data_IF_425625100074
#
_entry.id   IF_425625100074
#
_cell.length_a   1.000
_cell.length_b   1.000
_cell.length_c   1.000
_cell.angle_alpha   90.00
_cell.angle_beta   90.00
_cell.angle_gamma   90.00
#
_symmetry.space_group_name_H-M   'P 1'
#
loop_
_entity.id
_entity.type
_entity.pdbx_description
1 polymer ?
#
# COMPACT_ATOMS: atom_id res chain seq x y z
N UNK A 1 47.87 39.30 -69.60
CA UNK A 1 47.08 39.98 -68.40
C UNK A 1 47.91 39.03 -66.93
N UNK A 2 48.97 39.69 -66.33
CA UNK A 2 48.25 40.18 -64.85
C UNK A 2 47.49 39.30 -64.35
N UNK A 3 47.01 39.21 -63.15
CA UNK A 3 48.17 39.72 -61.80
C UNK A 3 47.67 38.90 -60.31
N UNK A 4 48.53 38.40 -59.69
CA UNK A 4 48.37 37.90 -58.19
C UNK A 4 47.19 37.24 -57.77
N UNK A 5 47.41 35.82 -56.87
CA UNK A 5 48.32 35.62 -54.79
C UNK A 5 47.40 35.97 -54.11
N UNK A 6 47.69 35.09 -53.40
CA UNK A 6 47.32 34.82 -52.09
C UNK A 6 45.73 34.14 -51.47
N UNK A 7 45.90 33.06 -50.58
CA UNK A 7 45.49 32.83 -49.58
C UNK A 7 44.77 33.96 -48.46
N UNK A 8 43.78 33.89 -48.00
CA UNK A 8 43.34 34.05 -46.60
C UNK A 8 42.20 33.35 -46.31
N UNK A 9 41.15 33.03 -45.61
CA UNK A 9 40.15 33.10 -44.34
C UNK A 9 38.82 34.15 -44.56
N UNK A 10 38.27 33.59 -44.54
CA UNK A 10 37.26 33.83 -43.61
C UNK A 10 35.51 32.69 -44.25
N UNK A 11 35.09 32.12 -43.16
CA UNK A 11 34.48 32.22 -42.34
C UNK A 11 32.60 32.68 -43.05
N UNK A 12 31.66 32.01 -43.65
CA UNK A 12 30.36 31.92 -43.28
C UNK A 12 29.73 30.31 -43.17
N UNK A 13 28.77 29.57 -42.46
CA UNK A 13 27.68 29.15 -42.43
C UNK A 13 27.36 28.11 -42.74
N UNK A 14 27.83 27.20 -42.35
CA UNK A 14 26.78 26.16 -41.91
C UNK A 14 26.76 25.26 -41.20
N UNK A 15 27.12 25.20 -39.91
CA UNK A 15 27.13 24.22 -38.38
C UNK A 15 25.48 24.65 -37.85
N UNK A 16 24.51 23.39 -38.61
CA UNK A 16 22.83 23.09 -38.25
C UNK A 16 22.96 21.56 -38.36
N UNK A 17 23.79 20.87 -37.82
CA UNK A 17 23.01 19.62 -37.62
C UNK A 17 23.03 19.32 -36.40
N UNK A 18 21.79 19.94 -36.26
CA UNK A 18 21.20 19.91 -34.70
C UNK A 18 19.93 18.67 -35.11
N UNK A 19 20.38 17.33 -34.80
CA UNK A 19 19.19 16.70 -33.99
C UNK A 19 17.65 16.80 -34.45
N UNK A 20 17.37 15.96 -35.40
CA UNK A 20 16.02 14.83 -35.42
C UNK A 20 15.88 13.84 -34.97
N UNK A 21 16.49 13.06 -34.12
CA UNK A 21 16.22 12.36 -33.68
C UNK A 21 14.49 12.55 -32.97
N UNK A 22 13.41 11.77 -33.90
CA UNK A 22 12.46 11.46 -33.37
C UNK A 22 12.33 10.43 -32.40
N UNK A 23 12.34 10.67 -30.96
CA UNK A 23 11.72 10.45 -29.92
C UNK A 23 10.26 11.08 -29.53
N UNK A 24 9.37 10.03 -30.30
CA UNK A 24 7.72 9.93 -29.31
C UNK A 24 8.23 9.49 -28.07
N UNK A 25 8.22 10.77 -27.00
CA UNK A 25 7.64 10.36 -26.06
C UNK A 25 6.66 10.36 -25.82
N UNK A 26 5.44 9.82 -26.30
CA UNK A 26 4.32 9.30 -25.21
C UNK A 26 4.65 8.52 -24.19
N UNK A 27 5.71 9.08 -23.10
CA UNK A 27 5.16 8.45 -21.80
C UNK A 27 3.93 9.41 -21.39
N UNK A 28 3.07 8.63 -21.21
CA UNK A 28 1.76 8.64 -20.49
C UNK A 28 2.41 8.00 -19.23
N UNK A 29 3.51 7.54 -19.29
CA UNK A 29 4.16 7.45 -17.51
C UNK A 29 3.33 8.50 -16.91
N UNK A 30 1.90 7.72 -16.16
CA UNK A 30 1.61 8.56 -15.19
C UNK A 30 2.58 8.60 -13.82
N UNK A 31 3.49 9.14 -13.59
CA UNK A 31 4.06 9.33 -12.90
C UNK A 31 3.20 10.51 -11.98
N UNK A 32 2.93 9.45 -11.27
CA UNK A 32 2.06 9.33 -10.15
C UNK A 32 3.46 10.34 -9.02
N UNK A 33 3.73 11.56 -9.33
CA UNK A 33 4.19 12.44 -8.68
C UNK A 33 3.03 12.33 -7.09
N UNK A 34 3.42 11.15 -6.36
CA UNK A 34 3.27 11.54 -5.06
C UNK A 34 3.13 13.06 -4.45
N UNK A 35 1.75 13.18 -4.23
CA UNK A 35 2.37 14.44 -3.14
C UNK A 35 2.56 14.68 -2.24
N UNK A 36 4.04 14.67 -1.10
CA UNK A 36 4.81 14.48 -0.51
C UNK A 36 3.67 14.58 0.94
N UNK A 37 3.30 13.69 1.57
CA UNK A 37 2.40 13.47 2.50
C UNK A 37 2.85 14.56 3.80
N UNK A 38 3.67 14.65 3.75
CA UNK A 38 4.13 16.24 4.42
C UNK A 38 5.37 16.85 3.65
N UNK A 39 5.00 18.11 3.71
CA UNK A 39 5.40 18.73 2.79
C UNK A 39 6.69 19.54 3.36
N UNK A 40 7.62 19.04 2.40
CA UNK A 40 9.37 20.00 2.90
C UNK A 40 9.01 21.50 2.88
N UNK A 41 9.93 22.42 3.61
CA UNK A 41 10.20 23.39 4.17
C UNK A 41 8.43 24.13 5.25
N UNK A 42 7.28 22.65 5.69
CA UNK A 42 6.39 22.82 6.97
C UNK A 42 7.63 22.83 8.02
N UNK A 43 6.96 24.37 8.71
CA UNK A 43 7.43 24.22 10.01
C UNK A 43 6.79 23.06 10.77
N UNK A 44 7.70 22.81 11.80
CA UNK A 44 6.77 21.39 12.81
C UNK A 44 7.07 21.76 14.15
N UNK A 45 6.17 21.47 15.44
CA UNK A 45 6.33 21.78 16.54
C UNK A 45 6.33 20.60 17.26
N UNK A 46 7.04 20.16 18.44
CA UNK A 46 7.12 18.83 19.05
C UNK A 46 7.08 18.91 20.79
N UNK A 47 5.76 18.62 21.19
CA UNK A 47 5.39 18.49 22.86
C UNK A 47 5.19 16.93 23.37
N UNK A 48 5.69 16.68 24.57
CA UNK A 48 5.46 15.32 25.17
C UNK A 48 4.46 15.62 25.99
N UNK A 49 3.82 14.66 26.37
CA UNK A 49 2.70 14.12 27.65
C UNK A 49 3.22 12.69 27.79
N UNK A 50 2.90 12.80 29.38
CA UNK A 50 2.98 11.06 29.42
C UNK A 50 1.71 11.04 30.52
N UNK A 51 0.96 9.81 30.53
CA UNK A 51 -0.20 9.47 31.10
C UNK A 51 0.04 8.01 31.75
N UNK A 52 0.38 7.71 33.31
CA UNK A 52 0.90 6.50 34.10
C UNK A 52 -0.25 5.62 34.11
N UNK A 53 -0.38 4.33 33.83
CA UNK A 53 -1.29 3.18 33.73
C UNK A 53 -1.38 2.67 34.81
N UNK A 54 -1.59 1.40 34.79
CA UNK A 54 -1.47 -0.18 36.28
C UNK A 54 -0.07 -0.03 36.61
N UNK A 55 0.87 0.67 37.28
CA UNK A 55 2.16 0.45 37.51
C UNK A 55 2.63 1.23 38.66
N UNK A 56 3.70 1.64 38.44
CA UNK A 56 4.64 3.21 39.25
C UNK A 56 3.07 4.08 38.48
N UNK A 57 2.30 4.56 39.57
CA UNK A 57 1.60 5.61 39.03
C UNK A 57 1.73 6.98 39.23
N UNK A 58 3.35 7.14 37.78
CA UNK A 58 3.86 8.62 37.64
C UNK A 58 2.72 9.72 37.87
N UNK A 59 1.53 9.19 37.20
CA UNK A 59 0.23 10.30 37.23
C UNK A 59 -1.18 10.18 37.93
N UNK A 60 -1.15 9.15 38.23
CA UNK A 60 -2.60 8.20 38.72
C UNK A 60 -3.73 8.07 37.20
N UNK A 61 -2.77 7.84 36.01
CA UNK A 61 -4.23 7.67 34.75
C UNK A 61 -4.01 9.56 34.47
N UNK A 62 -4.09 10.63 34.76
CA UNK A 62 -3.99 11.61 33.95
C UNK A 62 -2.49 11.79 33.47
N UNK A 63 -3.55 12.24 32.11
CA UNK A 63 -2.18 12.68 31.07
C UNK A 63 -1.79 14.11 31.81
N UNK A 64 -0.60 14.49 31.85
CA UNK A 64 0.17 15.58 32.63
C UNK A 64 1.44 15.86 31.38
N UNK A 65 1.81 17.10 31.12
CA UNK A 65 3.24 17.77 30.33
C UNK A 65 4.44 17.22 30.88
N UNK A 66 4.95 17.01 30.20
CA UNK A 66 6.35 15.86 30.27
C UNK A 66 7.01 17.48 31.22
N UNK A 67 6.45 18.61 31.54
CA UNK A 67 7.40 19.53 32.17
C UNK A 67 7.21 19.10 33.97
N UNK A 68 6.31 18.62 34.00
CA UNK A 68 6.01 18.01 35.38
C UNK A 68 7.01 17.42 36.19
N UNK A 69 7.57 16.67 35.22
CA UNK A 69 8.87 15.78 35.41
C UNK A 69 10.12 16.54 35.39
N UNK A 70 10.34 17.11 35.28
CA UNK A 70 11.37 18.11 35.26
C UNK A 70 11.31 19.74 35.33
N UNK A 71 10.95 19.88 36.77
CA UNK A 71 10.24 21.36 37.18
C UNK A 71 11.35 22.82 37.01
N UNK A 72 12.36 22.19 37.19
CA UNK A 72 14.23 22.25 37.17
C UNK A 72 14.45 23.16 35.43
N UNK A 73 14.08 21.93 34.81
CA UNK A 73 14.27 22.19 33.05
C UNK A 73 14.10 23.27 32.74
N UNK A 74 14.42 24.12 31.82
CA UNK A 74 14.48 25.00 30.46
C UNK A 74 13.49 24.65 29.73
N UNK A 75 11.79 25.04 29.90
CA UNK A 75 10.48 24.47 28.88
C UNK A 75 11.36 24.86 27.17
N UNK A 76 12.13 25.62 27.10
CA UNK A 76 12.44 25.48 25.81
C UNK A 76 13.39 24.30 25.40
N UNK A 77 13.82 23.56 26.43
CA UNK A 77 14.58 21.81 26.32
C UNK A 77 13.82 21.35 26.22
N UNK A 78 12.27 21.29 26.20
CA UNK A 78 11.32 20.26 26.71
C UNK A 78 10.57 20.26 25.61
N UNK A 79 10.51 21.01 24.76
CA UNK A 79 9.49 21.15 23.55
C UNK A 79 10.80 21.84 22.45
N UNK A 80 10.25 21.68 20.85
CA UNK A 80 11.38 21.89 19.51
C UNK A 80 10.23 22.28 18.82
N UNK A 81 11.15 23.06 17.76
CA UNK A 81 10.59 23.49 16.74
C UNK A 81 11.63 23.21 15.68
N UNK A 82 10.78 23.08 14.04
CA UNK A 82 11.93 22.92 12.98
C UNK A 82 11.13 22.72 11.88
N UNK A 83 11.87 22.84 10.39
CA UNK A 83 11.29 23.04 9.18
C UNK A 83 11.79 21.32 8.89
N UNK A 84 11.15 20.76 8.18
CA UNK A 84 10.66 19.40 7.65
C UNK A 84 12.29 19.80 6.17
N UNK A 85 13.10 19.04 6.78
CA UNK A 85 14.02 19.01 5.23
C UNK A 85 14.72 17.73 5.28
N UNK A 86 15.28 17.40 4.50
CA UNK A 86 15.88 15.80 4.22
C UNK A 86 17.01 15.56 5.39
N UNK A 87 17.22 16.35 6.22
CA UNK A 87 18.38 16.09 7.63
C UNK A 87 17.46 16.19 8.93
N UNK A 88 17.75 15.45 9.75
CA UNK A 88 17.67 15.49 11.09
C UNK A 88 16.84 16.72 12.29
N UNK A 89 15.96 16.95 12.16
CA UNK A 89 15.15 18.09 12.67
C UNK A 89 15.45 18.33 14.26
N UNK A 90 15.41 17.62 15.26
CA UNK A 90 15.33 17.49 15.85
C UNK A 90 16.26 16.88 16.57
N UNK A 91 17.33 17.24 16.91
CA UNK A 91 18.78 16.86 17.36
C UNK A 91 18.17 16.96 19.16
N UNK A 92 19.03 15.92 19.43
CA UNK A 92 19.09 16.06 20.99
C UNK A 92 17.50 16.50 21.71
N UNK A 93 16.59 16.53 21.32
CA UNK A 93 14.70 16.32 21.81
C UNK A 93 14.94 15.96 22.89
N UNK A 94 14.35 16.85 23.92
CA UNK A 94 13.46 16.48 25.54
C UNK A 94 15.05 15.91 25.97
N UNK A 95 15.47 17.76 26.17
CA UNK A 95 16.96 17.00 26.93
C UNK A 95 18.06 16.06 26.58
N UNK A 96 18.42 15.76 25.25
CA UNK A 96 18.69 14.41 24.54
C UNK A 96 18.33 13.06 25.09
N UNK A 97 17.04 12.77 25.06
CA UNK A 97 16.18 11.71 25.02
C UNK A 97 16.37 11.09 23.83
N UNK A 98 15.85 11.69 22.93
CA UNK A 98 15.49 11.57 21.40
C UNK A 98 16.31 12.07 20.40
N UNK A 99 16.80 11.63 19.52
CA UNK A 99 17.24 12.23 18.00
C UNK A 99 15.81 11.80 17.09
N UNK A 100 14.95 12.41 16.59
CA UNK A 100 14.05 12.86 16.18
C UNK A 100 13.63 13.56 14.75
N UNK A 101 13.81 12.53 13.64
CA UNK A 101 14.11 12.90 12.03
C UNK A 101 12.71 12.59 11.58
N UNK A 102 12.20 13.58 10.81
CA UNK A 102 10.45 13.90 10.14
C UNK A 102 10.91 14.01 8.86
N UNK A 103 10.69 13.23 7.47
CA UNK A 103 10.96 13.04 6.31
C UNK A 103 9.02 13.24 6.02
N UNK A 104 9.18 13.21 4.48
CA UNK A 104 8.00 13.59 4.01
C UNK A 104 7.04 12.45 4.12
N UNK A 105 7.37 11.13 4.01
CA UNK A 105 6.78 9.93 4.22
C UNK A 105 7.11 9.19 5.61
N UNK A 106 8.46 9.63 6.46
CA UNK A 106 8.27 9.01 7.64
C UNK A 106 8.65 9.74 8.89
N UNK A 107 8.04 9.20 9.93
CA UNK A 107 8.90 9.95 11.49
C UNK A 107 9.67 8.71 12.10
N UNK A 108 10.91 9.01 12.31
CA UNK A 108 11.88 8.09 13.24
C UNK A 108 11.88 8.66 14.27
N UNK A 109 12.03 8.20 15.45
CA UNK A 109 12.62 8.06 16.78
C UNK A 109 13.80 7.24 16.94
N UNK A 110 15.12 8.09 17.34
CA UNK A 110 16.35 6.77 18.21
C UNK A 110 16.91 7.70 19.46
N UNK A 111 16.28 6.83 20.45
CA UNK A 111 16.85 7.57 21.96
C UNK A 111 18.28 7.17 21.94
N UNK A 112 18.74 8.44 22.25
CA UNK A 112 20.13 8.77 22.66
C UNK A 112 20.59 8.66 23.33
N UNK A 113 19.62 8.90 24.66
CA UNK A 113 20.19 8.91 26.16
C UNK A 113 20.76 7.40 26.43
N UNK A 114 21.67 6.92 26.79
CA UNK A 114 22.79 5.86 27.45
C UNK A 114 22.43 5.26 28.67
N UNK A 115 22.76 4.36 28.92
CA UNK A 115 23.37 3.55 29.99
C UNK A 115 23.84 4.83 31.16
N UNK A 116 23.38 4.72 32.53
CA UNK A 116 23.68 5.42 33.08
C UNK A 116 23.42 7.18 33.17
N UNK A 117 22.92 7.65 32.27
CA UNK A 117 22.63 8.61 32.09
C UNK A 117 21.45 9.26 32.99
N UNK A 118 22.27 10.43 33.82
CA UNK A 118 21.62 11.11 34.78
C UNK A 118 20.01 11.82 34.99
N UNK A 119 19.98 11.96 33.75
CA UNK A 119 18.01 12.41 33.54
C UNK A 119 17.45 11.41 33.55
N UNK A 120 18.27 10.48 33.00
CA UNK A 120 16.59 9.45 32.27
C UNK A 120 17.21 7.95 32.78
N UNK A 121 17.89 7.66 33.14
CA UNK A 121 18.32 6.28 33.97
C UNK A 121 17.57 6.16 34.87
N UNK A 122 17.34 6.50 35.54
CA UNK A 122 15.99 6.27 36.30
C UNK A 122 14.41 5.44 35.82
N UNK A 123 14.56 5.92 34.43
CA UNK A 123 13.18 5.49 33.46
C UNK A 123 13.14 4.74 32.98
N UNK A 124 14.24 4.11 32.91
CA UNK A 124 14.09 3.01 31.39
C UNK A 124 13.77 1.58 32.01
N UNK A 125 12.93 1.24 31.35
CA UNK A 125 11.85 0.25 31.51
C UNK A 125 11.07 -0.44 30.48
N UNK A 126 10.67 -1.59 30.73
CA UNK A 126 9.65 -1.57 29.61
C UNK A 126 8.01 -0.86 30.09
N UNK A 127 7.37 -0.58 29.20
CA UNK A 127 5.96 0.22 28.96
C UNK A 127 5.16 -0.44 30.29
N UNK A 128 4.19 -0.03 30.62
CA UNK A 128 3.41 -0.70 31.77
C UNK A 128 2.23 -0.70 30.99
N UNK A 129 1.13 -1.73 31.31
CA UNK A 129 -0.73 -1.76 30.67
C UNK A 129 -0.74 -0.15 31.15
N UNK A 130 -1.38 0.29 30.16
CA UNK A 130 -2.67 1.39 30.46
C UNK A 130 -1.34 2.68 30.46
N UNK A 131 -0.06 2.25 30.02
CA UNK A 131 0.90 3.31 30.09
C UNK A 131 0.93 4.10 28.84
N UNK A 132 1.08 5.72 28.65
CA UNK A 132 1.50 6.39 27.32
C UNK A 132 2.41 7.18 27.35
N UNK A 133 3.21 7.27 26.53
CA UNK A 133 4.37 8.34 26.14
C UNK A 133 3.41 9.16 24.96
N UNK A 134 2.75 10.31 24.44
CA UNK A 134 2.53 10.71 23.58
C UNK A 134 3.38 12.47 23.59
N UNK A 135 3.88 12.04 21.57
CA UNK A 135 4.49 13.58 21.46
C UNK A 135 3.49 13.79 20.11
N UNK A 136 3.32 15.17 20.57
CA UNK A 136 2.48 15.81 19.83
C UNK A 136 3.40 16.73 18.91
N UNK A 137 3.02 16.46 17.15
CA UNK A 137 3.33 16.95 16.14
C UNK A 137 2.63 17.74 15.57
N UNK A 138 2.60 19.33 15.93
CA UNK A 138 1.98 20.16 15.50
C UNK A 138 2.77 20.70 14.15
N UNK A 139 2.03 20.50 13.19
CA UNK A 139 2.71 21.52 11.63
C UNK A 139 2.30 22.95 11.22
N UNK A 140 2.73 24.07 10.72
CA UNK A 140 2.21 25.18 10.57
C UNK A 140 1.37 24.82 9.35
N UNK A 141 1.43 24.15 8.41
CA UNK A 141 0.61 24.24 7.49
C UNK A 141 -0.05 22.64 7.73
N UNK A 142 -1.04 21.84 6.97
CA UNK A 142 -1.76 21.24 6.48
C UNK A 142 -0.58 19.75 6.61
N UNK A 143 -0.71 18.74 6.56
CA UNK A 143 -0.18 17.45 6.37
C UNK A 143 -1.41 16.32 5.43
N UNK A 144 -0.85 15.63 4.80
CA UNK A 144 -1.81 14.88 3.94
C UNK A 144 -2.03 13.43 4.10
N UNK A 145 -1.27 13.11 5.84
CA UNK A 145 -1.42 11.79 6.28
C UNK A 145 -3.19 11.06 6.72
N UNK A 146 -3.55 10.23 5.94
CA UNK A 146 -4.46 9.18 6.07
C UNK A 146 -4.71 8.20 6.82
N UNK A 147 -2.96 7.33 6.15
CA UNK A 147 -2.82 6.10 7.29
C UNK A 147 -1.51 5.89 7.24
N UNK A 148 -1.06 5.11 8.23
CA UNK A 148 0.37 4.61 8.84
C UNK A 148 0.12 3.22 8.91
N UNK A 149 2.08 2.71 9.11
CA UNK A 149 2.52 1.53 9.61
C UNK A 149 3.74 2.01 10.54
N UNK A 150 4.15 0.88 11.32
CA UNK A 150 4.55 1.65 12.70
C UNK A 150 5.63 -0.34 12.73
N UNK A 151 7.30 0.47 12.72
CA UNK A 151 7.75 -0.54 13.30
C UNK A 151 8.19 -1.42 14.09
N UNK A 152 7.29 -1.03 15.09
CA UNK A 152 6.74 -1.75 16.57
C UNK A 152 5.79 -1.06 17.19
N UNK A 153 5.23 -2.56 17.44
CA UNK A 153 3.50 -3.11 17.97
C UNK A 153 3.14 -2.00 18.98
N UNK A 154 3.79 -1.86 19.86
CA UNK A 154 3.45 -0.52 21.22
C UNK A 154 3.69 0.91 20.30
N UNK A 155 4.01 1.15 18.90
CA UNK A 155 3.97 2.15 19.01
C UNK A 155 2.80 2.61 17.94
N UNK A 156 2.06 3.66 18.03
CA UNK A 156 0.94 3.94 17.09
C UNK A 156 1.12 5.53 16.89
N UNK A 157 0.50 5.50 15.65
CA UNK A 157 -0.08 7.51 15.66
C UNK A 157 -1.15 7.72 15.43
N UNK A 158 -2.12 8.61 15.55
CA UNK A 158 -2.78 9.46 16.38
C UNK A 158 -3.15 10.60 15.20
N UNK A 159 -3.94 10.95 13.60
CA UNK A 159 -4.25 12.05 13.44
C UNK A 159 -5.29 12.42 14.10
N UNK A 160 -5.14 13.65 14.83
CA UNK A 160 -5.99 14.48 15.87
C UNK A 160 -6.82 15.80 14.90
N UNK A 161 -5.98 16.13 13.98
CA UNK A 161 -6.29 17.04 12.66
C UNK A 161 -5.30 17.28 11.84
N UNK A 162 -5.97 18.10 10.67
CA UNK A 162 -5.00 18.02 9.36
C UNK A 162 -3.61 18.81 9.67
N UNK A 163 -3.70 19.42 11.35
CA UNK A 163 -2.53 20.04 11.57
C UNK A 163 -1.57 19.22 12.66
N UNK A 164 -2.24 18.17 12.92
CA UNK A 164 -1.87 17.37 14.36
C UNK A 164 -1.35 16.19 14.05
N UNK A 165 -0.25 15.22 14.15
CA UNK A 165 -0.05 14.01 14.41
C UNK A 165 0.23 13.65 15.91
N UNK A 166 -0.15 12.65 16.75
CA UNK A 166 0.16 12.12 18.30
C UNK A 166 1.20 10.83 17.53
N UNK A 167 2.52 10.75 17.89
CA UNK A 167 3.20 9.79 17.91
C UNK A 167 2.88 9.01 19.99
N UNK A 168 1.65 7.48 19.88
CA UNK A 168 1.84 7.76 20.99
C UNK A 168 2.60 6.20 21.45
N UNK A 169 3.62 6.03 22.22
CA UNK A 169 4.29 4.96 23.03
C UNK A 169 3.65 4.31 23.71
N UNK A 170 3.16 3.26 23.96
CA UNK A 170 2.43 2.14 24.87
C UNK A 170 2.93 1.23 25.28
N UNK A 171 2.01 0.54 25.97
CA UNK A 171 2.25 -1.20 26.85
C UNK A 171 3.28 -1.80 25.83
N UNK A 172 4.39 -2.17 26.58
CA UNK A 172 5.17 -3.41 25.80
C UNK A 172 6.64 -2.92 25.30
N UNK A 173 6.40 -1.54 24.98
CA UNK A 173 7.46 -0.83 24.71
C UNK A 173 9.14 -0.87 25.44
N UNK A 174 9.72 -1.27 24.51
CA UNK A 174 11.41 -1.25 25.52
C UNK A 174 11.97 -0.05 25.46
N UNK A 175 11.76 0.95 26.66
CA UNK A 175 12.17 2.18 26.80
C UNK A 175 13.32 1.80 27.59
N UNK A 176 14.64 1.93 26.74
CA UNK A 176 16.20 1.73 27.04
C UNK A 176 17.09 2.14 26.14
N UNK A 177 18.40 2.31 26.48
CA UNK A 177 19.08 3.01 25.31
C UNK A 177 19.92 1.96 24.21
N UNK A 178 19.59 2.65 22.91
CA UNK A 178 19.09 1.59 22.03
C UNK A 178 18.17 1.72 20.68
N UNK A 179 16.95 2.12 21.93
CA UNK A 179 15.87 2.07 21.55
C UNK A 179 15.74 2.60 19.67
N UNK A 180 14.43 2.23 18.95
CA UNK A 180 14.26 2.96 18.31
C UNK A 180 13.39 2.47 17.57
N UNK A 181 12.21 3.29 16.90
CA UNK A 181 11.11 2.89 15.90
C UNK A 181 11.00 3.95 14.51
N UNK A 182 10.58 3.60 13.76
CA UNK A 182 9.87 4.31 12.45
C UNK A 182 8.16 4.27 12.29
N UNK A 183 7.94 5.47 11.74
CA UNK A 183 6.32 5.66 11.23
C UNK A 183 6.52 5.89 9.49
N UNK A 184 5.82 4.53 9.12
CA UNK A 184 5.68 5.21 7.76
C UNK A 184 4.33 5.68 7.58
N UNK A 185 4.43 7.14 7.14
CA UNK A 185 2.78 7.58 6.56
C UNK A 185 2.37 7.62 5.47
N UNK A 186 1.15 7.80 4.75
CA UNK A 186 1.01 7.49 3.30
C UNK A 186 -0.68 8.48 3.14
N UNK A 187 -0.94 9.43 2.14
CA UNK A 187 -2.02 10.09 1.65
C UNK A 187 -3.23 9.52 1.28
N UNK A 188 -2.73 7.67 1.41
CA UNK A 188 -4.03 6.89 1.29
C UNK A 188 -4.53 6.69 2.83
N UNK A 189 -6.23 6.41 2.53
CA UNK A 189 -6.79 6.19 3.03
C UNK A 189 -6.35 4.68 3.60
N UNK A 190 -6.41 4.16 4.75
CA UNK A 190 -6.50 3.02 5.49
C UNK A 190 -7.16 2.08 4.51
N UNK A 191 -7.16 1.49 3.27
CA UNK A 191 -7.86 0.77 2.77
C UNK A 191 -8.33 -0.49 3.54
N UNK A 192 -9.74 -0.65 3.12
CA UNK A 192 -10.54 -1.10 4.31
C UNK A 192 -10.81 -2.77 3.51
N UNK A 193 -10.06 -3.92 3.84
CA UNK A 193 -10.02 -4.97 2.94
C UNK A 193 -11.57 -5.30 2.52
N UNK A 194 -12.07 -5.54 1.50
CA UNK A 194 -13.46 -5.95 1.13
C UNK A 194 -13.37 -7.14 1.04
N UNK A 195 -12.34 -8.33 0.98
CA UNK A 195 -12.15 -9.38 1.20
C UNK A 195 -11.31 -9.53 2.40
N UNK A 196 -11.45 -10.39 3.20
CA UNK A 196 -11.03 -10.18 4.43
C UNK A 196 -9.51 -11.54 4.14
N UNK A 197 -7.65 -11.13 4.34
CA UNK A 197 -7.30 -12.06 4.86
C UNK A 197 -6.87 -12.91 5.84
N UNK A 198 -7.01 -14.25 5.67
CA UNK A 198 -7.10 -15.59 6.56
C UNK A 198 -8.09 -16.37 6.33
N UNK A 199 -9.41 -15.85 5.07
CA UNK A 199 -10.44 -16.68 4.75
C UNK A 199 -10.15 -17.48 4.00
N UNK A 200 -10.77 -18.68 3.58
CA UNK A 200 -10.59 -19.95 2.66
C UNK A 200 -12.01 -19.01 1.69
N UNK A 201 -10.98 -19.19 -0.11
CA UNK A 201 -12.11 -19.37 -0.76
C UNK A 201 -12.13 -20.07 -1.60
N UNK A 202 -13.45 -20.44 -2.21
CA UNK A 202 -13.53 -22.03 -3.05
C UNK A 202 -14.17 -21.06 -4.15
N UNK A 203 -13.07 -21.59 -5.82
CA UNK A 203 -13.53 -21.54 -7.05
C UNK A 203 -14.26 -22.33 -7.61
N UNK A 204 -14.97 -22.50 -8.60
CA UNK A 204 -16.29 -23.30 -8.85
C UNK A 204 -16.12 -22.16 -10.80
N UNK A 205 -16.01 -23.37 -11.61
CA UNK A 205 -16.43 -22.53 -12.90
C UNK A 205 -17.78 -22.78 -13.68
N UNK A 206 -18.34 -22.22 -14.70
CA UNK A 206 -19.29 -22.70 -15.62
C UNK A 206 -19.09 -21.98 -16.49
N UNK A 207 -19.78 -22.58 -17.72
CA UNK A 207 -19.54 -22.16 -19.04
C UNK A 207 -21.12 -22.24 -19.70
N UNK A 208 -21.51 -20.99 -20.49
CA UNK A 208 -22.61 -20.77 -21.02
C UNK A 208 -22.49 -20.46 -22.42
N UNK A 209 -23.04 -21.03 -23.93
CA UNK A 209 -22.89 -20.50 -24.93
C UNK A 209 -23.73 -21.19 -26.13
N UNK A 210 -24.48 -20.66 -26.74
CA UNK A 210 -25.00 -21.39 -27.93
C UNK A 210 -24.46 -22.32 -28.86
N UNK A 211 -23.08 -22.24 -29.14
CA UNK A 211 -22.91 -22.99 -29.85
C UNK A 211 -22.88 -24.69 -28.97
N UNK A 212 -22.06 -24.70 -27.95
CA UNK A 212 -21.78 -25.33 -27.00
C UNK A 212 -22.67 -26.65 -25.94
N UNK A 213 -23.33 -25.69 -25.45
CA UNK A 213 -24.20 -25.56 -24.13
C UNK A 213 -25.64 -25.50 -24.96
N UNK A 214 -26.28 -25.11 -26.06
CA UNK A 214 -27.24 -24.79 -26.25
C UNK A 214 -27.62 -23.42 -25.58
N UNK A 215 -26.90 -22.81 -25.11
CA UNK A 215 -27.10 -21.55 -24.17
C UNK A 215 -27.83 -22.09 -22.43
N UNK A 216 -28.03 -23.00 -22.36
CA UNK A 216 -27.80 -23.30 -20.61
C UNK A 216 -26.42 -23.64 -20.02
N UNK A 217 -26.85 -22.92 -19.09
CA UNK A 217 -25.55 -23.15 -18.03
C UNK A 217 -24.64 -24.46 -17.90
N UNK A 218 -24.00 -24.86 -17.62
CA UNK A 218 -23.59 -26.12 -17.41
C UNK A 218 -22.36 -25.97 -16.54
N UNK A 219 -21.81 -26.97 -15.56
CA UNK A 219 -20.61 -27.07 -15.22
C UNK A 219 -19.22 -27.28 -15.95
N UNK A 220 -18.17 -26.90 -15.94
CA UNK A 220 -17.20 -26.83 -16.46
C UNK A 220 -16.39 -28.47 -16.71
N UNK A 221 -16.79 -29.46 -15.57
CA UNK A 221 -16.30 -30.51 -15.42
C UNK A 221 -17.26 -31.65 -16.17
N UNK A 222 -18.78 -30.81 -16.56
CA UNK A 222 -19.56 -32.03 -17.42
C UNK A 222 -19.42 -31.95 -18.77
N UNK A 223 -18.85 -30.55 -18.95
CA UNK A 223 -18.18 -30.05 -20.15
C UNK A 223 -16.57 -30.66 -20.97
N UNK A 224 -16.07 -31.03 -19.27
CA UNK A 224 -14.68 -31.42 -19.98
C UNK A 224 -14.79 -33.17 -19.44
N UNK A 225 -15.84 -33.43 -19.11
CA UNK A 225 -16.23 -34.87 -18.48
C UNK A 225 -15.22 -35.28 -17.54
N UNK A 226 -14.87 -34.63 -16.44
CA UNK A 226 -14.30 -34.59 -15.33
C UNK A 226 -14.96 -34.75 -14.10
N UNK A 227 -14.75 -35.58 -13.06
CA UNK A 227 -15.58 -35.83 -12.05
C UNK A 227 -15.78 -34.94 -11.45
N UNK A 228 -17.24 -34.48 -10.94
CA UNK A 228 -17.53 -33.54 -10.48
C UNK A 228 -16.40 -33.01 -9.07
N UNK A 229 -16.55 -31.82 -9.05
CA UNK A 229 -15.51 -31.34 -7.73
C UNK A 229 -13.85 -31.61 -7.94
N UNK A 230 -13.46 -32.05 -9.34
CA UNK A 230 -12.22 -32.11 -9.87
C UNK A 230 -11.75 -31.15 -10.44
N UNK A 231 -12.34 -29.87 -10.46
CA UNK A 231 -12.12 -28.87 -11.04
C UNK A 231 -12.58 -27.67 -10.36
N UNK A 232 -12.84 -27.59 -8.72
CA UNK A 232 -13.00 -26.74 -8.12
C UNK A 232 -11.39 -26.70 -7.19
N UNK A 233 -11.21 -25.53 -6.96
CA UNK A 233 -9.95 -25.34 -5.78
C UNK A 233 -10.32 -24.48 -4.96
N UNK A 234 -9.79 -24.85 -3.99
CA UNK A 234 -10.07 -23.53 -2.84
C UNK A 234 -8.78 -23.29 -1.95
N UNK A 235 -8.81 -22.06 -1.21
CA UNK A 235 -7.16 -21.83 -0.53
C UNK A 235 -7.67 -20.84 0.51
N UNK A 236 -6.53 -20.53 1.49
CA UNK A 236 -7.03 -19.32 2.59
C UNK A 236 -6.64 -17.74 1.86
N UNK A 237 -7.02 -17.13 1.79
CA UNK A 237 -6.55 -15.68 1.58
C UNK A 237 -5.54 -15.10 2.58
N UNK A 238 -4.29 -15.08 2.14
CA UNK A 238 -3.54 -14.62 2.19
C UNK A 238 -2.56 -12.70 1.29
N UNK A 239 -1.94 -12.19 1.83
CA UNK A 239 -0.99 -11.27 1.28
C UNK A 239 -1.32 -11.83 -0.24
N UNK A 240 -1.62 -11.65 -1.32
CA UNK A 240 -1.41 -11.74 -3.17
C UNK A 240 -1.37 -13.45 -2.97
N UNK A 241 -2.93 -13.94 -2.79
CA UNK A 241 -3.20 -15.26 -3.16
C UNK A 241 -3.50 -15.95 -4.76
N UNK A 242 -2.55 -16.89 -4.96
CA UNK A 242 -2.16 -17.58 -5.70
C UNK A 242 -2.67 -18.78 -6.29
N UNK A 243 -3.35 -18.80 -7.32
CA UNK A 243 -4.38 -19.49 -7.34
C UNK A 243 -3.87 -20.64 -8.88
N UNK A 244 -2.04 -20.92 -8.31
CA UNK A 244 -1.33 -21.52 -9.82
C UNK A 244 -1.99 -22.26 -10.82
N UNK A 245 -1.93 -22.43 -11.81
CA UNK A 245 -2.32 -23.09 -13.12
C UNK A 245 -3.84 -24.07 -12.71
N UNK A 246 -5.14 -22.85 -12.17
CA UNK A 246 -6.51 -23.30 -12.36
C UNK A 246 -7.00 -23.65 -13.21
N UNK A 247 -7.68 -24.35 -13.10
CA UNK A 247 -8.85 -25.28 -13.92
C UNK A 247 -7.49 -26.02 -15.10
N UNK A 248 -6.93 -27.09 -14.61
CA UNK A 248 -5.91 -27.64 -15.67
C UNK A 248 -4.63 -26.61 -16.25
N UNK A 249 -4.11 -25.52 -15.52
CA UNK A 249 -2.96 -24.37 -16.40
C UNK A 249 -4.11 -23.88 -17.49
N UNK A 250 -5.29 -22.97 -17.24
CA UNK A 250 -5.79 -22.10 -17.70
C UNK A 250 -5.49 -20.97 -17.26
N UNK A 251 -5.86 -20.75 -16.24
CA UNK A 251 -5.90 -19.04 -15.14
C UNK A 251 -4.57 -19.30 -14.52
N UNK A 252 -3.89 -18.06 -13.82
CA UNK A 252 -3.35 -18.28 -13.12
C UNK A 252 -4.33 -16.86 -11.98
N UNK A 253 -4.72 -16.90 -10.74
CA UNK A 253 -5.63 -16.12 -10.31
C UNK A 253 -5.42 -15.40 -9.26
N UNK A 254 -4.90 -14.41 -9.01
CA UNK A 254 -4.38 -13.89 -7.89
C UNK A 254 -6.21 -12.47 -6.85
N UNK A 255 -5.35 -13.25 -6.04
CA UNK A 255 -7.02 -12.81 -4.94
C UNK A 255 -6.34 -11.62 -3.78
N UNK A 256 -6.62 -10.45 -3.93
CA UNK A 256 -6.01 -9.64 -2.56
C UNK A 256 -7.23 -8.91 -2.12
N UNK A 257 -6.79 -8.61 -1.13
CA UNK A 257 -8.23 -8.11 -0.17
C UNK A 257 -9.41 -6.75 -0.84
N UNK A 258 -8.56 -6.04 -1.68
CA UNK A 258 -9.23 -5.09 -2.93
C UNK A 258 -9.05 -5.65 -4.54
N UNK A 259 -8.64 -6.66 -4.64
CA UNK A 259 -8.65 -6.95 -6.03
C UNK A 259 -8.19 -8.54 -6.30
N UNK A 260 -9.00 -8.87 -7.84
CA UNK A 260 -9.20 -10.33 -8.37
C UNK A 260 -8.47 -10.30 -9.58
N UNK A 261 -7.11 -10.62 -9.85
CA UNK A 261 -6.05 -10.39 -10.83
C UNK A 261 -6.65 -12.21 -11.71
N UNK A 262 -7.12 -12.01 -12.66
CA UNK A 262 -6.54 -13.40 -14.07
C UNK A 262 -5.40 -13.11 -15.41
N UNK A 263 -4.48 -14.32 -15.25
CA UNK A 263 -3.64 -14.24 -15.88
C UNK A 263 -4.17 -15.63 -17.00
N UNK A 264 -4.35 -15.42 -18.04
CA UNK A 264 -4.62 -16.84 -19.06
C UNK A 264 -3.08 -17.53 -19.87
N UNK A 265 -2.82 -18.13 -18.16
CA UNK A 265 -1.28 -18.76 -19.00
C UNK A 265 -1.18 -20.31 -19.65
N UNK A 266 -2.33 -20.99 -20.13
CA UNK A 266 -2.18 -21.56 -21.10
C UNK A 266 -1.65 -21.03 -22.43
N UNK A 267 -0.99 -22.11 -23.27
CA UNK A 267 -0.10 -21.60 -24.13
C UNK A 267 -1.00 -21.96 -25.43
N UNK A 268 -1.01 -21.49 -26.79
CA UNK A 268 -1.69 -21.94 -27.77
C UNK A 268 -2.02 -23.39 -28.23
N UNK A 269 -0.98 -24.11 -28.11
CA UNK A 269 -1.08 -25.05 -28.24
C UNK A 269 -1.00 -26.32 -27.11
N UNK A 270 -1.71 -25.33 -26.56
CA UNK A 270 -2.35 -26.16 -25.08
C UNK A 270 -3.59 -27.26 -25.49
N UNK A 271 -3.64 -29.12 -24.94
CA UNK A 271 -4.25 -30.02 -25.47
C UNK A 271 -5.70 -29.45 -25.24
N UNK A 272 -6.10 -29.02 -23.75
CA UNK A 272 -7.02 -28.87 -23.10
C UNK A 272 -7.87 -27.70 -23.61
N UNK A 273 -7.01 -26.57 -23.72
CA UNK A 273 -7.29 -25.37 -24.12
C UNK A 273 -7.25 -24.13 -25.47
N UNK A 274 -6.41 -25.16 -26.34
CA UNK A 274 -5.66 -24.12 -27.95
C UNK A 274 -7.05 -24.41 -28.36
N UNK A 275 -7.83 -25.44 -28.64
CA UNK A 275 -9.38 -25.46 -29.39
C UNK A 275 -10.27 -24.43 -28.91
N UNK A 276 -9.91 -24.65 -27.55
CA UNK A 276 -11.19 -23.28 -27.30
C UNK A 276 -10.94 -22.07 -27.59
N UNK A 277 -9.40 -21.69 -28.04
CA UNK A 277 -9.02 -20.08 -28.30
C UNK A 277 -9.81 -19.00 -29.08
N UNK A 278 -10.67 -18.20 -28.82
CA UNK A 278 -11.14 -17.33 -29.52
C UNK A 278 -11.70 -16.18 -28.62
N UNK A 279 -12.16 -15.23 -29.55
CA UNK A 279 -13.04 -13.95 -29.55
C UNK A 279 -14.58 -14.47 -28.69
N UNK A 280 -14.64 -14.33 -27.43
CA UNK A 280 -15.86 -14.88 -27.11
C UNK A 280 -17.60 -14.15 -27.55
N UNK A 281 -18.23 -15.11 -28.25
CA UNK A 281 -19.46 -14.58 -28.70
C UNK A 281 -20.57 -14.11 -28.15
N UNK A 282 -21.45 -13.63 -28.98
CA UNK A 282 -22.81 -12.59 -27.85
C UNK A 282 -23.24 -13.84 -27.69
N UNK A 283 -23.51 -13.85 -26.08
CA UNK A 283 -24.68 -14.79 -25.06
C UNK A 283 -23.26 -15.92 -24.98
N UNK A 284 -22.27 -16.25 -24.98
CA UNK A 284 -22.15 -17.21 -24.60
C UNK A 284 -20.70 -15.67 -23.22
N UNK A 285 -21.18 -16.78 -21.95
CA UNK A 285 -20.47 -16.24 -20.50
C UNK A 285 -19.67 -17.45 -20.15
N UNK A 286 -18.47 -17.14 -19.22
CA UNK A 286 -17.34 -18.12 -18.38
C UNK A 286 -17.70 -17.52 -17.30
N UNK A 287 -18.20 -18.24 -16.21
CA UNK A 287 -18.41 -17.83 -14.86
C UNK A 287 -17.62 -18.01 -13.81
N UNK A 288 -16.67 -17.67 -12.97
CA UNK A 288 -16.27 -17.97 -11.75
C UNK A 288 -16.74 -17.93 -10.50
N UNK A 289 -17.57 -18.53 -10.06
CA UNK A 289 -17.66 -18.43 -8.58
C UNK A 289 -16.68 -18.52 -7.82
N UNK A 290 -16.68 -17.16 -7.11
CA UNK A 290 -15.90 -17.27 -5.85
C UNK A 290 -16.76 -17.19 -4.67
N UNK A 291 -16.89 -18.24 -3.90
CA UNK A 291 -17.46 -18.31 -2.35
C UNK A 291 -16.25 -18.38 -0.83
N UNK A 292 -16.96 -17.40 -0.50
CA UNK A 292 -15.90 -17.10 0.93
C UNK A 292 -16.63 -17.40 2.66
N UNK A 293 -15.34 -18.88 2.75
CA UNK A 293 -16.61 -18.72 4.16
C UNK A 293 -16.80 -17.94 5.42
N UNK A 294 -16.85 -16.34 5.02
CA UNK A 294 -16.94 -15.54 5.83
C UNK A 294 -17.75 -14.12 4.80
N UNK A 295 -18.72 -13.49 4.92
CA UNK A 295 -18.82 -12.53 4.68
C UNK A 295 -18.18 -11.10 4.10
N UNK A 296 -18.09 -10.87 2.40
CA UNK A 296 -17.21 -9.96 1.99
C UNK A 296 -17.86 -8.98 2.53
N UNK A 297 -16.85 -7.81 2.22
CA UNK A 297 -17.53 -6.25 2.12
C UNK A 297 -17.77 -5.52 0.67
N UNK A 298 -17.42 -6.15 -0.55
CA UNK A 298 -17.71 -5.30 -1.60
C UNK A 298 -19.01 -4.66 -2.32
N UNK A 299 -19.16 -3.64 -2.47
CA UNK A 299 -20.11 -3.04 -2.44
C UNK A 299 -20.02 -2.39 -4.08
N UNK A 300 -19.12 -2.21 -4.63
CA UNK A 300 -19.09 -1.98 -6.20
C UNK A 300 -17.68 -2.63 -6.61
N UNK A 301 -17.59 -1.98 -7.67
CA UNK A 301 -16.27 -2.79 -8.67
C UNK A 301 -15.89 -1.95 -10.07
N UNK A 302 -14.68 -2.18 -10.06
CA UNK A 302 -14.45 -1.49 -11.82
C UNK A 302 -13.50 -2.96 -12.28
N UNK A 303 -13.42 -2.71 -13.46
CA UNK A 303 -12.70 -3.76 -14.42
C UNK A 303 -11.86 -3.21 -15.72
N UNK A 304 -10.73 -4.13 -15.27
CA UNK A 304 -9.64 -3.20 -16.61
C UNK A 304 -9.91 -3.91 -17.87
N UNK A 305 -11.09 -4.33 -17.99
CA UNK A 305 -11.61 -5.11 -19.67
C UNK A 305 -13.35 -4.61 -19.46
N UNK A 306 -13.70 -4.48 -20.61
CA UNK A 306 -15.18 -4.35 -21.20
C UNK A 306 -16.03 -5.35 -21.27
N UNK A 307 -15.12 -6.70 -21.16
CA UNK A 307 -16.17 -7.62 -21.39
C UNK A 307 -15.96 -8.50 -19.88
N UNK A 308 -15.81 -8.28 -18.78
CA UNK A 308 -15.44 -8.54 -17.66
C UNK A 308 -16.43 -7.79 -16.90
N UNK A 309 -17.46 -8.64 -16.35
CA UNK A 309 -18.16 -8.24 -15.39
C UNK A 309 -18.10 -8.87 -13.88
N UNK A 310 -18.63 -7.76 -12.65
CA UNK A 310 -18.59 -8.89 -11.50
C UNK A 310 -20.49 -8.70 -10.75
N UNK A 311 -20.58 -9.96 -10.05
CA UNK A 311 -21.65 -10.00 -9.87
C UNK A 311 -21.83 -10.07 -8.01
N UNK A 312 -22.59 -9.56 -7.45
CA UNK A 312 -22.52 -10.02 -6.08
C UNK A 312 -23.80 -10.65 -5.79
N UNK A 313 -23.77 -12.29 -6.11
CA UNK A 313 -24.69 -12.96 -5.68
C UNK A 313 -25.40 -12.76 -4.18
N UNK A 314 -24.49 -12.86 -2.88
CA UNK A 314 -24.96 -12.93 -1.89
C UNK A 314 -23.50 -11.94 -1.03
N UNK A 315 -23.58 -11.81 0.01
CA UNK A 315 -22.71 -11.39 0.93
C UNK A 315 -21.17 -12.43 1.11
N UNK A 316 -21.25 -13.50 0.87
CA UNK A 316 -20.15 -14.09 0.49
C UNK A 316 -19.88 -15.07 -0.93
N UNK A 317 -20.78 -14.48 -1.71
CA UNK A 317 -20.63 -15.01 -2.61
C UNK A 317 -20.47 -14.00 -4.45
N UNK A 318 -19.57 -14.08 -4.97
CA UNK A 318 -19.01 -13.21 -6.41
C UNK A 318 -18.96 -13.96 -7.32
N UNK A 319 -19.33 -13.39 -8.42
CA UNK A 319 -19.05 -14.06 -9.68
C UNK A 319 -18.58 -13.03 -10.67
N UNK A 320 -17.44 -13.84 -10.93
CA UNK A 320 -16.95 -13.03 -12.54
C UNK A 320 -17.12 -14.10 -13.45
N UNK A 321 -18.29 -12.75 -14.25
CA UNK A 321 -18.61 -13.24 -15.70
C UNK A 321 -17.73 -12.64 -16.78
N UNK A 322 -17.09 -13.71 -17.48
CA UNK A 322 -16.61 -13.32 -18.66
C UNK A 322 -17.22 -13.30 -20.00
N UNK A 323 -17.44 -12.06 -21.22
CA UNK A 323 -18.28 -12.68 -21.65
C UNK A 323 -18.12 -11.96 -22.99
N UNK A 324 -19.31 -11.96 -24.34
CA UNK A 324 -18.60 -11.45 -25.60
C UNK A 324 -17.51 -10.48 -25.32
N UNK A 325 -16.87 -10.44 -26.81
CA UNK A 325 -16.02 -9.98 -27.10
C UNK A 325 -14.60 -9.93 -26.44
N UNK A 326 -14.89 -10.37 -24.91
CA UNK A 326 -13.59 -11.04 -24.56
C UNK A 326 -12.24 -11.89 -25.46
N UNK A 327 -11.16 -11.50 -25.35
CA UNK A 327 -10.29 -11.87 -26.40
C UNK A 327 -9.59 -13.23 -25.50
N UNK A 328 -10.52 -14.17 -25.32
CA UNK A 328 -9.60 -15.52 -24.83
C UNK A 328 -8.42 -16.24 -25.97
N UNK A 329 -7.28 -15.83 -25.29
CA UNK A 329 -6.17 -16.30 -25.93
C UNK A 329 -5.02 -15.88 -25.09
N UNK A 330 -3.81 -16.70 -25.49
CA UNK A 330 -2.49 -16.82 -24.19
C UNK A 330 -1.99 -15.56 -24.07
N UNK A 331 -1.55 -15.21 -23.00
CA UNK A 331 -1.29 -13.51 -22.40
C UNK A 331 -2.36 -12.89 -22.05
N UNK A 332 -3.97 -13.22 -22.26
CA UNK A 332 -4.86 -12.29 -21.71
C UNK A 332 -4.95 -12.47 -20.47
N UNK A 333 -5.11 -11.21 -19.92
CA UNK A 333 -5.06 -10.76 -18.35
C UNK A 333 -6.44 -9.89 -18.35
N UNK A 334 -6.87 -9.74 -17.32
CA UNK A 334 -7.74 -8.85 -16.31
C UNK A 334 -7.70 -8.23 -15.25
N UNK A 335 -7.75 -7.46 -14.68
CA UNK A 335 -7.82 -6.97 -13.58
C UNK A 335 -9.40 -6.53 -12.67
N UNK A 336 -10.26 -6.72 -11.32
CA UNK A 336 -11.28 -6.52 -11.38
C UNK A 336 -10.87 -5.78 -9.84
N UNK A 337 -10.87 -4.42 -9.46
CA UNK A 337 -10.67 -3.73 -8.56
C UNK A 337 -12.05 -3.72 -7.58
N UNK A 338 -12.08 -4.36 -6.34
CA UNK A 338 -13.20 -3.82 -5.28
C UNK A 338 -13.15 -2.99 -4.37
N UNK A 339 -14.68 -2.61 -4.15
CA UNK A 339 -15.12 -0.93 -3.52
C UNK A 339 -15.66 -1.35 -2.73
#
# INVERSE_FOLDING_TARGET
>A
MKNYKYNTLFFALTIAAISLVSCSNDDDNLDITANSVIETGTGVAIKNTFQGGVGPAFTDGAEVPIEVFFPDADPTALSATATIEDDVEFPSYLLGLYDVDIDENSINFQMTAQTGDATYGGFFRTIEAGSFDRYYLTFDEPHNVKSFTSSDAAVNLRIDSDNVLVVQIGEGFVFQPGASFSITVSEKEPITPQVLNGETVHVRNTFQGTEITDGIEEKIEDLFGAPAGSLEASTTIVESVEFPSYLLGLYDIDIDGNSIEYNLVAQADDANYGPLFRTIEAGSFDRYYLTFDVDHNVKSFTSSDAAVNLRIDSDNVLVVEIGEGFVFQPGASFTINLE
#
